data_IF_628595097863
#
_entry.id   IF_628595097863
#
_cell.length_a   1.000
_cell.length_b   1.000
_cell.length_c   1.000
_cell.angle_alpha   90.00
_cell.angle_beta   90.00
_cell.angle_gamma   90.00
#
_symmetry.space_group_name_H-M   'P 1'
#
loop_
_entity.id
_entity.type
_entity.pdbx_description
1 polymer ?
#
# COMPACT_ATOMS: atom_id res chain seq x y z
N UNK A 1 25.24 19.43 -32.91
CA UNK A 1 26.82 20.12 -32.79
C UNK A 1 27.42 19.63 -31.95
N UNK A 2 28.18 19.19 -31.70
CA UNK A 2 29.00 18.88 -30.45
C UNK A 2 29.55 19.84 -29.74
N UNK A 3 28.34 20.06 -28.66
CA UNK A 3 28.90 21.94 -27.95
C UNK A 3 29.80 21.36 -26.84
N UNK A 4 30.97 20.57 -26.46
CA UNK A 4 31.55 20.17 -25.75
C UNK A 4 33.22 19.26 -26.07
N UNK A 5 33.89 20.03 -26.85
CA UNK A 5 34.60 19.83 -27.72
C UNK A 5 36.25 19.89 -27.20
N UNK A 6 36.20 20.78 -26.37
CA UNK A 6 37.67 20.62 -25.98
C UNK A 6 37.81 20.94 -24.41
N UNK A 7 38.86 20.17 -23.38
CA UNK A 7 39.06 20.28 -22.20
C UNK A 7 38.87 21.27 -21.43
N UNK A 8 39.02 22.40 -21.79
CA UNK A 8 38.30 24.04 -21.19
C UNK A 8 36.90 23.88 -20.95
N UNK A 9 36.06 23.45 -22.01
CA UNK A 9 34.19 23.64 -22.30
C UNK A 9 33.44 22.39 -21.00
N UNK A 10 34.59 21.02 -21.34
CA UNK A 10 34.39 20.00 -20.42
C UNK A 10 34.42 20.18 -18.90
N UNK A 11 35.75 21.12 -18.87
CA UNK A 11 35.77 21.65 -17.36
C UNK A 11 35.07 22.35 -16.84
N UNK A 12 34.48 23.92 -17.53
CA UNK A 12 33.45 23.97 -17.22
C UNK A 12 32.18 24.02 -17.02
N UNK A 13 31.73 22.85 -18.22
CA UNK A 13 30.35 22.20 -17.69
C UNK A 13 30.57 21.15 -16.31
N UNK A 14 31.91 20.88 -16.10
CA UNK A 14 31.69 20.04 -14.73
C UNK A 14 31.56 20.88 -13.01
N UNK A 15 32.31 21.96 -13.38
CA UNK A 15 32.42 23.00 -12.77
C UNK A 15 30.95 23.67 -12.41
N UNK A 16 30.22 24.19 -13.31
CA UNK A 16 29.01 24.41 -13.24
C UNK A 16 27.89 23.14 -13.06
N UNK A 17 28.31 21.97 -12.99
CA UNK A 17 27.60 21.26 -13.04
C UNK A 17 26.24 21.26 -13.70
N UNK A 18 26.65 21.24 -15.14
CA UNK A 18 25.56 21.42 -16.12
C UNK A 18 25.04 20.22 -16.44
N UNK A 19 23.91 19.82 -16.15
CA UNK A 19 23.03 18.81 -16.82
C UNK A 19 22.93 18.57 -17.97
N UNK A 20 23.12 19.50 -18.75
CA UNK A 20 22.82 19.22 -20.49
C UNK A 20 23.65 18.44 -21.01
N UNK A 21 25.25 19.22 -20.38
CA UNK A 21 26.30 17.89 -20.88
C UNK A 21 26.63 16.77 -20.38
N UNK A 22 25.66 15.89 -19.79
CA UNK A 22 25.14 14.97 -19.47
C UNK A 22 25.51 14.06 -20.39
N UNK A 23 25.63 12.72 -21.42
CA UNK A 23 26.04 12.16 -22.51
C UNK A 23 26.47 12.76 -23.36
N UNK A 24 27.38 13.70 -23.46
CA UNK A 24 28.63 13.98 -24.54
C UNK A 24 29.57 13.93 -23.58
N UNK A 25 29.89 13.58 -22.72
CA UNK A 25 31.48 13.05 -22.19
C UNK A 25 30.82 12.55 -20.37
N UNK A 26 32.15 11.90 -20.24
CA UNK A 26 32.44 11.52 -18.66
C UNK A 26 33.70 12.26 -18.01
N UNK A 27 33.59 12.75 -16.70
CA UNK A 27 35.24 13.04 -16.13
C UNK A 27 35.56 12.00 -15.04
N UNK A 28 36.56 11.60 -15.09
CA UNK A 28 37.68 10.68 -14.26
C UNK A 28 38.49 11.42 -13.49
N UNK A 29 38.55 11.11 -12.32
CA UNK A 29 39.78 11.32 -11.14
C UNK A 29 40.98 10.12 -10.79
N UNK A 30 42.01 10.85 -11.48
CA UNK A 30 43.02 9.98 -11.55
C UNK A 30 43.49 9.29 -9.93
N UNK A 31 43.37 10.41 -9.20
CA UNK A 31 43.59 9.94 -7.05
C UNK A 31 42.48 9.65 -6.57
N UNK A 32 41.20 8.73 -7.26
CA UNK A 32 40.26 8.01 -6.53
C UNK A 32 39.72 6.63 -7.33
N UNK A 33 40.26 6.75 -9.00
CA UNK A 33 40.11 5.87 -9.37
C UNK A 33 38.24 5.99 -10.30
N UNK A 34 38.18 6.70 -9.95
CA UNK A 34 36.32 7.13 -10.13
C UNK A 34 35.98 7.93 -11.18
N UNK A 35 35.31 7.63 -11.96
CA UNK A 35 34.29 8.59 -13.33
C UNK A 35 32.81 9.15 -12.47
N UNK A 36 32.37 10.51 -13.29
CA UNK A 36 31.23 10.44 -13.47
C UNK A 36 30.40 11.35 -14.21
N UNK A 37 29.60 11.65 -14.20
CA UNK A 37 28.87 12.67 -15.53
C UNK A 37 28.56 14.02 -15.07
N UNK A 38 29.15 15.11 -15.58
CA UNK A 38 29.40 16.55 -15.56
C UNK A 38 28.52 16.93 -14.48
N UNK A 39 26.90 16.81 -14.46
CA UNK A 39 26.12 16.78 -14.02
C UNK A 39 26.22 16.42 -12.27
N UNK A 40 27.16 15.36 -11.64
CA UNK A 40 27.03 14.70 -11.11
C UNK A 40 27.08 15.63 -9.37
N UNK A 41 26.57 15.71 -8.97
CA UNK A 41 26.63 16.32 -7.13
C UNK A 41 27.69 15.73 -5.88
N UNK A 42 28.83 14.75 -6.78
CA UNK A 42 29.90 14.48 -6.24
C UNK A 42 30.85 15.69 -5.57
N UNK A 43 31.79 15.13 -4.69
CA UNK A 43 32.34 16.03 -4.33
C UNK A 43 33.56 16.74 -5.63
N UNK A 44 34.12 18.24 -5.80
CA UNK A 44 34.75 18.13 -7.61
C UNK A 44 36.07 17.94 -7.04
N UNK A 45 36.65 17.43 -7.71
CA UNK A 45 38.35 17.06 -7.77
C UNK A 45 39.04 18.20 -8.12
N UNK A 46 40.53 18.05 -8.16
CA UNK A 46 41.12 19.20 -8.74
C UNK A 46 41.40 18.96 -10.28
N UNK A 47 41.19 20.22 -10.91
CA UNK A 47 41.25 19.92 -12.43
C UNK A 47 42.71 19.36 -12.62
N UNK A 48 43.79 19.13 -12.15
CA UNK A 48 44.92 18.62 -12.48
C UNK A 48 44.93 17.33 -12.50
N UNK A 49 43.73 16.72 -11.40
CA UNK A 49 43.32 15.17 -11.35
C UNK A 49 42.79 14.93 -11.97
N UNK A 50 41.95 15.57 -12.74
CA UNK A 50 40.77 14.94 -14.06
C UNK A 50 41.13 15.16 -15.30
N UNK A 51 40.41 13.70 -15.97
CA UNK A 51 40.54 13.49 -17.42
C UNK A 51 39.07 13.67 -17.77
N UNK A 52 39.21 12.88 -19.54
CA UNK A 52 37.75 13.52 -19.80
C UNK A 52 38.22 11.90 -20.51
N UNK A 53 36.89 11.27 -20.86
CA UNK A 53 36.71 10.43 -22.40
C UNK A 53 34.81 10.84 -22.44
N UNK A 54 35.05 10.32 -23.83
CA UNK A 54 34.10 10.58 -24.74
C UNK A 54 32.74 9.76 -24.38
N UNK A 55 32.81 8.65 -23.90
CA UNK A 55 31.98 7.21 -23.36
C UNK A 55 32.26 7.05 -21.96
N UNK A 56 30.97 6.90 -21.05
CA UNK A 56 31.41 5.95 -19.85
C UNK A 56 32.46 4.49 -19.91
N UNK A 57 31.88 3.69 -21.16
CA UNK A 57 33.17 2.67 -21.66
C UNK A 57 34.30 2.82 -22.08
N UNK A 58 34.52 4.15 -22.72
CA UNK A 58 36.10 4.40 -22.41
C UNK A 58 36.82 4.50 -21.12
N UNK A 59 36.49 5.61 -20.27
CA UNK A 59 36.71 5.51 -19.04
C UNK A 59 36.62 4.12 -18.04
N UNK A 60 36.21 3.46 -18.28
CA UNK A 60 35.70 1.71 -17.62
C UNK A 60 37.43 1.14 -18.00
N UNK A 61 37.19 1.35 -19.67
CA UNK A 61 38.69 0.29 -20.70
C UNK A 61 39.95 1.40 -20.23
N UNK A 62 39.83 2.62 -19.69
CA UNK A 62 40.96 3.08 -18.73
C UNK A 62 41.13 2.82 -17.47
N UNK A 63 40.28 1.84 -16.49
CA UNK A 63 40.62 1.51 -15.17
C UNK A 63 39.77 2.31 -14.45
N UNK A 64 38.55 3.47 -14.65
CA UNK A 64 37.95 3.42 -14.21
C UNK A 64 36.77 3.19 -13.87
N UNK A 65 36.59 3.45 -12.08
CA UNK A 65 34.97 2.92 -11.71
C UNK A 65 34.45 3.90 -12.11
N UNK A 66 32.38 3.82 -12.60
CA UNK A 66 31.61 4.99 -11.83
C UNK A 66 31.46 5.04 -10.71
N UNK A 67 31.05 6.23 -10.64
CA UNK A 67 30.90 7.01 -9.25
C UNK A 67 29.61 6.18 -8.53
N UNK A 68 29.28 5.83 -7.16
CA UNK A 68 28.06 4.89 -6.45
C UNK A 68 26.73 6.19 -7.18
N UNK A 69 27.14 7.44 -7.06
CA UNK A 69 25.53 8.02 -7.80
C UNK A 69 25.32 8.07 -8.74
N UNK A 70 26.42 8.16 -9.96
CA UNK A 70 25.98 7.55 -11.44
C UNK A 70 25.92 6.09 -11.87
N UNK A 71 26.07 5.34 -10.93
CA UNK A 71 26.33 4.07 -11.04
C UNK A 71 24.23 4.00 -10.19
N UNK A 72 24.08 4.58 -9.51
CA UNK A 72 22.35 4.51 -8.77
C UNK A 72 21.77 4.74 -9.46
N UNK A 73 21.71 6.18 -10.38
CA UNK A 73 20.91 6.98 -11.74
C UNK A 73 20.96 6.57 -12.72
N UNK A 74 21.82 5.69 -13.31
CA UNK A 74 21.50 4.58 -14.40
C UNK A 74 21.13 3.59 -13.97
N UNK A 75 20.74 3.25 -13.24
CA UNK A 75 20.43 1.47 -12.71
C UNK A 75 19.25 2.06 -12.60
N UNK A 76 18.56 3.01 -12.11
CA UNK A 76 17.25 2.87 -11.50
C UNK A 76 16.52 3.72 -13.11
N UNK A 77 16.85 4.11 -14.29
CA UNK A 77 16.80 4.70 -15.23
C UNK A 77 16.42 3.05 -16.00
N UNK A 78 17.88 2.09 -15.95
CA UNK A 78 17.54 0.82 -16.48
C UNK A 78 16.17 0.04 -15.61
N UNK A 79 16.36 0.53 -14.52
CA UNK A 79 15.16 -0.33 -14.23
C UNK A 79 13.38 -0.36 -14.77
N UNK A 80 13.69 1.45 -14.56
CA UNK A 80 12.11 1.87 -15.03
C UNK A 80 11.84 0.97 -16.18
N UNK A 81 13.18 1.04 -17.41
CA UNK A 81 12.33 0.34 -18.58
C UNK A 81 12.18 -0.91 -18.87
N UNK A 82 13.14 -1.35 -18.29
CA UNK A 82 12.63 -3.01 -17.77
C UNK A 82 11.18 -3.71 -17.54
N UNK A 83 11.02 -2.40 -16.36
CA UNK A 83 9.09 -2.59 -15.89
C UNK A 83 8.19 -2.06 -17.09
N UNK A 84 8.48 -0.85 -17.56
CA UNK A 84 7.43 -0.49 -18.62
C UNK A 84 7.70 -1.63 -20.01
N UNK A 85 8.81 -2.42 -20.12
CA UNK A 85 8.58 -3.75 -21.53
C UNK A 85 7.95 -4.47 -20.82
N UNK A 86 8.34 -5.07 -19.46
CA UNK A 86 7.34 -5.79 -18.62
C UNK A 86 5.71 -5.96 -18.95
N UNK A 87 5.35 -4.42 -18.21
CA UNK A 87 3.74 -4.05 -18.95
C UNK A 87 3.33 -4.27 -20.24
N UNK A 88 4.23 -3.83 -20.94
CA UNK A 88 3.42 -4.20 -22.31
C UNK A 88 3.63 -5.19 -23.28
N UNK A 89 4.21 -6.26 -22.61
CA UNK A 89 4.44 -7.69 -22.98
C UNK A 89 3.23 -8.08 -22.44
N UNK A 90 2.78 -7.92 -21.11
CA UNK A 90 1.51 -8.23 -20.36
C UNK A 90 0.58 -7.68 -20.98
N UNK A 91 0.49 -6.18 -21.63
CA UNK A 91 -1.24 -5.90 -22.00
C UNK A 91 -0.89 -6.31 -23.64
N UNK A 92 -0.23 -6.86 -24.12
CA UNK A 92 -0.67 -7.36 -25.85
C UNK A 92 -0.19 -8.51 -26.21
N UNK A 93 -0.09 -9.27 -24.75
CA UNK A 93 -0.36 -10.72 -25.01
C UNK A 93 -1.67 -11.76 -24.45
N UNK A 94 -2.17 -12.53 -25.28
CA UNK A 94 -3.40 -13.40 -24.35
C UNK A 94 -3.04 -14.98 -25.26
N UNK A 95 -3.12 -15.27 -24.04
CA UNK A 95 -3.05 -15.07 -22.86
C UNK A 95 -1.78 -14.75 -22.33
N UNK A 96 -1.65 -13.84 -20.87
CA UNK A 96 -0.71 -12.96 -20.53
C UNK A 96 0.35 -14.03 -20.02
N UNK A 97 1.49 -14.07 -20.52
CA UNK A 97 2.75 -14.62 -20.16
C UNK A 97 2.86 -14.86 -18.36
N UNK A 98 3.77 -16.16 -18.12
CA UNK A 98 3.97 -16.35 -16.97
C UNK A 98 4.68 -15.64 -16.68
N UNK A 99 5.69 -15.21 -14.94
CA UNK A 99 6.83 -15.09 -14.32
C UNK A 99 8.48 -15.32 -15.55
N UNK A 100 7.84 -16.73 -15.55
CA UNK A 100 9.16 -17.27 -16.43
C UNK A 100 9.04 -16.72 -17.60
N UNK A 101 8.39 -16.75 -18.55
CA UNK A 101 7.99 -16.27 -20.04
C UNK A 101 8.57 -14.98 -20.19
N UNK A 102 7.81 -14.02 -19.19
CA UNK A 102 8.25 -12.42 -19.08
C UNK A 102 9.89 -12.75 -18.58
N UNK A 103 10.47 -13.15 -17.55
CA UNK A 103 12.17 -12.90 -17.15
C UNK A 103 13.00 -13.71 -18.30
N UNK A 104 12.69 -14.48 -18.99
CA UNK A 104 13.08 -15.59 -20.42
C UNK A 104 13.09 -13.99 -21.67
N UNK A 105 11.98 -13.46 -22.01
CA UNK A 105 12.12 -12.01 -22.90
C UNK A 105 12.90 -11.34 -22.93
N UNK A 106 12.83 -10.96 -21.51
CA UNK A 106 13.86 -9.54 -20.46
C UNK A 106 15.02 -10.10 -20.20
N UNK A 107 15.63 -11.21 -20.73
CA UNK A 107 16.82 -11.25 -20.33
C UNK A 107 17.32 -11.41 -19.00
N UNK A 108 16.17 -11.13 -17.93
CA UNK A 108 16.49 -11.19 -16.42
C UNK A 108 16.18 -12.34 -15.82
N UNK A 109 16.84 -12.72 -14.50
CA UNK A 109 16.14 -13.89 -13.24
C UNK A 109 14.68 -13.47 -12.94
N UNK A 110 13.95 -14.37 -13.09
CA UNK A 110 12.08 -14.28 -12.42
C UNK A 110 11.72 -13.79 -11.06
N UNK A 111 13.14 -13.51 -10.33
CA UNK A 111 13.11 -13.14 -8.85
C UNK A 111 13.41 -11.69 -8.72
N UNK A 112 14.41 -11.57 -9.78
CA UNK A 112 15.46 -10.00 -10.04
C UNK A 112 14.04 -9.50 -10.88
N UNK A 113 13.27 -9.52 -11.60
CA UNK A 113 11.89 -8.80 -12.03
C UNK A 113 11.02 -8.89 -11.75
N UNK A 114 10.19 -9.76 -10.45
CA UNK A 114 8.97 -9.74 -9.66
C UNK A 114 9.63 -8.57 -8.41
N UNK A 115 10.82 -8.76 -8.03
CA UNK A 115 11.49 -7.38 -7.08
C UNK A 115 11.06 -6.41 -8.03
N UNK A 116 11.86 -5.77 -8.63
CA UNK A 116 12.16 -5.09 -9.44
C UNK A 116 10.46 -4.49 -9.94
N UNK A 117 9.73 -5.14 -10.73
CA UNK A 117 8.50 -4.40 -10.92
C UNK A 117 7.52 -4.42 -9.94
N UNK A 118 7.81 -4.83 -8.60
CA UNK A 118 6.83 -4.56 -7.05
C UNK A 118 7.08 -3.58 -7.01
N UNK A 119 8.90 -2.75 -6.80
CA UNK A 119 9.14 -1.88 -6.33
C UNK A 119 8.61 -0.62 -7.23
N UNK A 120 8.68 -0.37 -8.40
CA UNK A 120 8.42 0.50 -9.52
C UNK A 120 6.92 0.50 -9.52
N UNK A 121 6.08 -0.54 -9.83
CA UNK A 121 4.65 -0.28 -9.98
C UNK A 121 3.54 -0.55 -8.80
N UNK A 122 4.29 -0.65 -7.71
CA UNK A 122 3.81 -1.09 -6.37
C UNK A 122 2.98 -2.82 -6.29
N UNK A 123 2.79 -3.45 -7.48
CA UNK A 123 2.24 -4.90 -7.45
C UNK A 123 2.65 -5.68 -8.21
N UNK A 124 2.63 -7.16 -8.43
CA UNK A 124 3.25 -7.91 -9.02
C UNK A 124 3.26 -7.84 -10.57
N UNK A 125 3.84 -8.36 -11.39
CA UNK A 125 3.28 -8.90 -12.90
C UNK A 125 2.74 -9.78 -12.78
N UNK A 126 2.01 -10.84 -11.71
CA UNK A 126 1.52 -11.77 -12.23
C UNK A 126 -0.61 -11.10 -11.65
N UNK A 127 -0.67 -10.01 -10.53
CA UNK A 127 -1.13 -8.75 -10.28
C UNK A 127 -1.50 -7.91 -11.34
N UNK A 128 -0.84 -7.36 -11.68
CA UNK A 128 -0.80 -6.74 -13.02
C UNK A 128 -1.58 -7.09 -14.16
N UNK A 129 -1.83 -8.56 -14.19
CA UNK A 129 -1.56 -9.29 -15.57
C UNK A 129 -3.01 -9.62 -15.17
N UNK A 130 -3.55 -9.60 -13.77
CA UNK A 130 -4.95 -10.25 -13.81
C UNK A 130 -6.12 -8.44 -13.59
N UNK A 131 -5.15 -7.58 -13.34
CA UNK A 131 -6.11 -6.13 -13.22
C UNK A 131 -6.26 -6.22 -14.99
N UNK A 132 -5.20 -6.05 -15.78
CA UNK A 132 -5.50 -5.62 -17.14
C UNK A 132 -6.14 -6.48 -17.67
N UNK A 133 -6.35 -8.12 -17.42
CA UNK A 133 -7.33 -8.67 -17.80
C UNK A 133 -9.06 -8.36 -17.42
N UNK A 134 -9.04 -8.70 -16.37
CA UNK A 134 -10.24 -7.66 -15.91
C UNK A 134 -10.79 -6.60 -16.30
N UNK A 135 -9.93 -5.15 -16.77
CA UNK A 135 -10.02 -4.32 -17.25
C UNK A 135 -10.54 -4.87 -18.51
N UNK A 136 -9.73 -5.35 -19.58
CA UNK A 136 -10.15 -5.81 -21.24
C UNK A 136 -11.58 -6.47 -20.92
N UNK A 137 -11.25 -7.41 -20.16
CA UNK A 137 -12.92 -8.20 -20.11
C UNK A 137 -14.17 -7.19 -19.74
N UNK A 138 -13.83 -6.40 -18.97
CA UNK A 138 -14.77 -5.04 -18.60
C UNK A 138 -15.12 -4.27 -19.96
N UNK A 139 -14.10 -4.05 -20.75
CA UNK A 139 -14.08 -3.34 -21.52
C UNK A 139 -14.49 -3.86 -23.07
N UNK A 140 -14.29 -5.34 -22.78
CA UNK A 140 -15.49 -6.17 -23.85
C UNK A 140 -16.70 -6.22 -23.62
N UNK A 141 -17.12 -5.84 -22.57
CA UNK A 141 -18.58 -6.34 -21.98
C UNK A 141 -19.49 -4.92 -21.80
N UNK A 142 -18.63 -3.98 -21.88
CA UNK A 142 -19.29 -2.73 -22.23
C UNK A 142 -20.01 -2.49 -23.57
N UNK A 143 -19.33 -3.18 -24.86
CA UNK A 143 -19.37 -3.56 -26.22
C UNK A 143 -20.88 -3.96 -26.58
N UNK A 144 -21.73 -4.34 -25.49
CA UNK A 144 -23.19 -4.63 -25.49
C UNK A 144 -23.76 -5.80 -26.17
N UNK A 145 -23.90 -6.69 -25.59
CA UNK A 145 -24.64 -7.70 -25.48
C UNK A 145 -24.92 -8.33 -24.51
N UNK A 146 -25.75 -8.84 -23.86
CA UNK A 146 -26.34 -9.90 -22.33
C UNK A 146 -25.30 -9.98 -21.13
N UNK A 147 -26.56 -10.11 -19.98
CA UNK A 147 -26.53 -9.62 -18.51
C UNK A 147 -25.80 -10.40 -18.05
N UNK A 148 -25.48 -9.45 -16.53
CA UNK A 148 -24.75 -10.21 -15.15
C UNK A 148 -24.54 -10.76 -14.90
N UNK A 149 -26.02 -11.52 -14.93
CA UNK A 149 -26.40 -13.13 -13.91
C UNK A 149 -26.20 -14.28 -14.79
N UNK A 150 -25.95 -14.21 -16.03
CA UNK A 150 -25.21 -15.61 -16.61
C UNK A 150 -24.03 -16.02 -16.17
N UNK A 151 -22.55 -14.70 -16.03
CA UNK A 151 -21.39 -15.30 -15.72
C UNK A 151 -21.02 -15.88 -14.68
N UNK A 152 -22.10 -15.55 -13.63
CA UNK A 152 -21.50 -16.25 -12.26
C UNK A 152 -21.39 -17.26 -12.21
N UNK A 153 -22.56 -18.48 -12.86
CA UNK A 153 -22.64 -19.96 -12.68
C UNK A 153 -21.76 -20.46 -13.51
N UNK A 154 -20.51 -19.85 -14.83
CA UNK A 154 -20.25 -21.29 -15.39
C UNK A 154 -18.35 -21.05 -15.05
N UNK A 155 -18.09 -20.35 -13.53
CA UNK A 155 -17.12 -20.54 -13.36
C UNK A 155 -16.68 -21.27 -11.82
N UNK A 156 -17.50 -21.81 -11.99
CA UNK A 156 -17.15 -23.38 -11.58
C UNK A 156 -16.18 -23.69 -9.86
N UNK A 157 -17.15 -22.87 -8.98
CA UNK A 157 -16.38 -23.27 -7.81
C UNK A 157 -17.25 -23.57 -6.73
N UNK A 158 -18.01 -24.94 -6.00
CA UNK A 158 -18.53 -25.37 -5.33
C UNK A 158 -17.77 -25.83 -4.14
N UNK A 159 -18.17 -25.69 -2.66
CA UNK A 159 -18.08 -26.32 -1.53
C UNK A 159 -16.76 -25.82 -0.84
N UNK A 160 -17.47 -25.71 0.68
CA UNK A 160 -16.43 -25.94 1.74
C UNK A 160 -15.73 -27.03 2.34
N UNK A 161 -15.16 -26.17 3.13
CA UNK A 161 -14.90 -27.08 4.40
C UNK A 161 -13.78 -28.13 4.77
N UNK A 162 -12.73 -27.61 5.38
CA UNK A 162 -11.88 -28.26 6.18
C UNK A 162 -10.40 -27.62 6.73
N UNK A 163 -9.85 -26.61 7.28
CA UNK A 163 -8.54 -27.05 8.01
C UNK A 163 -8.35 -26.63 9.34
N UNK A 164 -9.63 -25.94 10.11
CA UNK A 164 -8.65 -25.75 12.10
C UNK A 164 -9.52 -26.37 12.88
N UNK A 165 -9.33 -27.48 13.40
CA UNK A 165 -9.93 -28.08 14.65
C UNK A 165 -8.56 -27.72 15.71
N UNK A 166 -8.72 -27.59 16.88
CA UNK A 166 -8.04 -27.29 17.93
C UNK A 166 -7.70 -25.81 18.28
N UNK A 167 -8.36 -25.22 19.03
CA UNK A 167 -8.64 -23.96 19.85
C UNK A 167 -9.40 -24.25 20.89
N UNK A 168 -10.11 -25.00 21.05
CA UNK A 168 -10.83 -24.58 22.41
C UNK A 168 -10.53 -24.80 23.86
N UNK A 169 -10.33 -24.21 24.30
CA UNK A 169 -10.46 -23.88 25.98
C UNK A 169 -9.44 -22.46 26.57
N UNK A 170 -9.85 -21.50 26.63
CA UNK A 170 -10.20 -20.76 28.03
C UNK A 170 -10.85 -19.31 27.58
N UNK A 171 -11.35 -18.97 28.75
CA UNK A 171 -12.11 -17.63 28.83
C UNK A 171 -13.67 -17.69 27.78
N UNK A 172 -14.41 -17.68 29.25
CA UNK A 172 -16.12 -17.53 28.76
C UNK A 172 -16.73 -16.80 28.06
N UNK A 173 -17.06 -17.15 26.57
CA UNK A 173 -17.51 -15.87 25.63
C UNK A 173 -19.03 -16.49 25.40
N UNK A 174 -20.16 -15.68 25.52
CA UNK A 174 -21.62 -15.79 25.09
C UNK A 174 -21.20 -15.91 23.84
N UNK A 175 -21.52 -17.05 23.04
CA UNK A 175 -21.79 -17.43 21.80
C UNK A 175 -23.28 -16.94 20.64
N UNK A 176 -23.26 -16.42 19.83
CA UNK A 176 -24.06 -16.34 18.25
C UNK A 176 -23.35 -15.93 17.29
N UNK A 177 -22.90 -14.90 17.00
CA UNK A 177 -22.69 -14.59 15.82
C UNK A 177 -20.92 -14.95 15.37
N UNK A 178 -20.25 -13.87 15.99
CA UNK A 178 -18.82 -15.31 16.09
C UNK A 178 -18.57 -16.37 15.28
N UNK A 179 -19.31 -17.32 16.07
CA UNK A 179 -18.94 -18.53 15.96
C UNK A 179 -19.68 -19.12 14.35
N UNK A 180 -20.38 -18.37 13.95
CA UNK A 180 -20.54 -18.75 12.21
C UNK A 180 -19.46 -18.70 11.50
N UNK A 181 -18.51 -17.58 11.68
CA UNK A 181 -17.79 -17.29 10.83
C UNK A 181 -18.66 -16.20 9.50
N UNK A 182 -19.95 -15.63 9.78
CA UNK A 182 -20.84 -14.88 8.94
C UNK A 182 -21.63 -15.84 8.38
N UNK A 183 -22.06 -17.03 8.80
CA UNK A 183 -23.03 -18.03 7.69
C UNK A 183 -24.17 -17.33 7.82
N UNK A 184 -24.32 -17.83 6.45
CA UNK A 184 -25.86 -16.90 6.21
C UNK A 184 -26.02 -15.15 5.78
N UNK A 185 -25.14 -14.60 6.40
CA UNK A 185 -24.85 -13.53 6.45
C UNK A 185 -24.27 -12.75 5.28
N UNK A 186 -25.05 -11.94 4.42
CA UNK A 186 -24.98 -11.30 3.41
C UNK A 186 -24.04 -9.55 3.63
N UNK A 187 -22.67 -9.88 3.12
CA UNK A 187 -22.38 -8.87 3.13
C UNK A 187 -21.78 -7.72 2.11
N UNK A 188 -22.39 -6.64 2.32
CA UNK A 188 -21.83 -5.68 0.99
C UNK A 188 -20.49 -5.00 1.58
N UNK A 189 -19.51 -4.78 0.37
CA UNK A 189 -18.68 -4.37 0.32
C UNK A 189 -18.05 -3.56 -0.86
N UNK A 190 -17.08 -2.41 -0.87
CA UNK A 190 -16.71 -1.75 -1.68
C UNK A 190 -14.94 -1.28 -1.50
N UNK A 191 -14.42 -0.95 -2.54
CA UNK A 191 -12.92 -0.30 -2.47
C UNK A 191 -13.14 0.85 -2.77
N UNK A 192 -12.15 1.71 -2.24
CA UNK A 192 -12.37 3.00 -2.72
C UNK A 192 -10.57 3.49 -1.98
N UNK A 193 -10.57 5.15 -2.60
CA UNK A 193 -8.87 5.66 -2.29
C UNK A 193 -9.66 6.93 -1.33
N UNK A 194 -8.40 6.67 -0.23
CA UNK A 194 -8.98 8.26 0.53
C UNK A 194 -7.33 8.71 0.82
N UNK A 195 -7.08 9.91 1.34
CA UNK A 195 -5.69 10.24 1.88
C UNK A 195 -4.95 9.70 2.38
N UNK A 196 -5.26 8.87 3.38
CA UNK A 196 -4.80 7.65 3.80
C UNK A 196 -4.59 6.28 3.21
N UNK A 197 -4.76 6.32 1.86
CA UNK A 197 -4.44 4.93 1.43
C UNK A 197 -5.42 4.36 0.68
N UNK A 198 -5.85 3.05 0.17
CA UNK A 198 -6.60 2.47 -0.07
C UNK A 198 -8.17 2.16 1.53
N UNK A 199 -8.95 2.08 0.86
CA UNK A 199 -10.01 1.95 1.97
C UNK A 199 -11.29 1.01 1.70
N UNK A 200 -11.23 -0.26 2.22
CA UNK A 200 -12.51 -1.24 2.29
C UNK A 200 -13.29 -1.10 2.73
N UNK A 201 -14.72 -0.78 3.07
CA UNK A 201 -15.81 -0.40 3.55
C UNK A 201 -16.67 -1.59 3.65
N UNK A 202 -17.26 -2.13 4.67
CA UNK A 202 -18.10 -3.80 4.58
C UNK A 202 -19.36 -3.30 4.91
N UNK A 203 -20.45 -3.58 5.18
CA UNK A 203 -21.84 -3.51 5.77
C UNK A 203 -22.45 -4.57 5.86
N UNK A 204 -23.22 -5.28 6.97
CA UNK A 204 -24.11 -6.47 7.07
C UNK A 204 -25.33 -5.38 6.88
N UNK A 205 -26.63 -6.30 6.90
CA UNK A 205 -27.92 -6.22 7.48
C UNK A 205 -27.92 -4.96 8.64
N UNK A 206 -27.40 -5.03 9.41
CA UNK A 206 -27.46 -4.41 10.50
C UNK A 206 -26.94 -2.75 10.66
N UNK A 207 -25.55 -3.25 9.80
CA UNK A 207 -24.76 -2.02 9.54
C UNK A 207 -23.25 -2.12 9.18
N UNK A 208 -22.76 -1.22 8.95
CA UNK A 208 -20.87 -1.00 8.89
C UNK A 208 -20.38 -1.86 9.88
N UNK A 209 -19.92 -2.86 9.47
CA UNK A 209 -19.37 -4.12 9.89
C UNK A 209 -17.40 -4.09 9.78
N UNK A 210 -16.88 -3.52 8.59
CA UNK A 210 -15.64 -2.86 8.77
C UNK A 210 -15.43 -1.88 7.88
N UNK A 211 -14.05 -0.91 8.11
CA UNK A 211 -13.93 0.14 7.72
C UNK A 211 -12.40 -0.10 7.45
N UNK A 212 -11.58 -0.93 6.97
CA UNK A 212 -10.31 -1.10 6.70
C UNK A 212 -9.54 -0.42 5.40
N UNK A 213 -8.11 -0.03 5.98
CA UNK A 213 -7.18 1.07 5.68
C UNK A 213 -5.82 0.46 4.97
N UNK A 214 -4.98 0.62 4.35
CA UNK A 214 -3.97 -0.32 4.34
C UNK A 214 -3.52 0.33 2.49
N UNK A 215 -2.37 0.12 2.59
CA UNK A 215 -2.10 0.45 0.95
C UNK A 215 -2.21 -0.41 -0.43
N UNK A 216 -2.61 -1.46 0.11
CA UNK A 216 -2.82 -2.95 -0.96
C UNK A 216 -4.17 -3.07 -0.80
N UNK A 217 -5.21 -2.78 -1.81
CA UNK A 217 -6.58 -3.29 -1.78
C UNK A 217 -7.04 -4.76 -1.99
N UNK A 218 -6.53 -5.58 -2.41
CA UNK A 218 -6.21 -7.26 -2.38
C UNK A 218 -5.90 -7.48 -1.14
N UNK A 219 -5.17 -7.16 -0.40
CA UNK A 219 -4.94 -7.16 1.14
C UNK A 219 -6.02 -7.21 2.01
N UNK A 220 -6.66 -5.51 1.82
CA UNK A 220 -8.32 -5.72 2.80
C UNK A 220 -9.52 -6.52 2.14
N UNK A 221 -9.52 -6.96 1.19
CA UNK A 221 -10.34 -8.13 0.48
C UNK A 221 -10.37 -9.06 1.01
N UNK A 222 -9.00 -10.17 1.25
CA UNK A 222 -8.56 -10.77 2.25
C UNK A 222 -8.77 -10.78 3.20
N UNK A 223 -8.41 -9.59 4.24
CA UNK A 223 -8.39 -9.30 5.51
C UNK A 223 -10.14 -9.19 6.05
N UNK A 224 -10.69 -9.09 4.91
CA UNK A 224 -12.43 -9.11 4.92
C UNK A 224 -13.12 -10.51 4.82
N UNK A 225 -12.39 -10.83 4.20
CA UNK A 225 -12.72 -12.63 3.60
C UNK A 225 -11.89 -13.35 4.81
N UNK A 226 -11.38 -13.07 5.37
CA UNK A 226 -11.03 -13.47 6.68
C UNK A 226 -11.37 -13.82 7.43
N UNK A 227 -12.31 -12.21 7.66
CA UNK A 227 -12.89 -11.89 8.89
C UNK A 227 -14.17 -12.84 8.99
N UNK A 228 -15.20 -12.81 7.28
CA UNK A 228 -16.50 -13.27 7.58
C UNK A 228 -16.27 -14.72 6.64
N UNK A 229 -15.48 -15.42 6.95
CA UNK A 229 -14.97 -16.52 5.76
C UNK A 229 -16.45 -17.56 5.18
N UNK A 230 -17.62 -17.15 5.97
CA UNK A 230 -18.98 -17.93 5.71
C UNK A 230 -19.87 -17.27 5.10
N UNK A 231 -19.53 -15.67 4.91
CA UNK A 231 -20.51 -14.96 4.79
C UNK A 231 -20.29 -14.81 2.92
N UNK A 232 -21.67 -14.38 2.37
CA UNK A 232 -21.99 -13.81 0.94
C UNK A 232 -21.55 -13.03 0.56
N UNK A 233 -20.68 -12.24 0.32
CA UNK A 233 -19.06 -10.91 0.04
C UNK A 233 -20.41 -10.40 -1.74
N UNK A 234 -21.02 -9.22 -1.54
CA UNK A 234 -21.27 -8.53 -2.73
C UNK A 234 -20.95 -7.86 -3.05
N UNK A 235 -20.21 -6.97 -4.13
CA UNK A 235 -19.93 -5.85 -4.65
C UNK A 235 -21.06 -4.79 -4.62
N UNK A 236 -20.41 -3.56 -3.68
CA UNK A 236 -21.22 -2.65 -3.95
C UNK A 236 -21.50 -1.87 -5.30
N UNK A 237 -23.41 -1.65 -5.38
CA UNK A 237 -24.21 -0.98 -6.51
C UNK A 237 -23.47 0.86 -6.77
N UNK A 238 -24.28 1.33 -7.25
CA UNK A 238 -24.73 2.79 -7.53
C UNK A 238 -24.50 3.11 -6.25
N UNK A 239 -25.37 2.68 -5.39
CA UNK A 239 -26.41 3.42 -3.95
C UNK A 239 -25.23 3.08 -2.90
N UNK A 240 -24.79 1.61 -2.84
CA UNK A 240 -23.96 1.72 -2.08
C UNK A 240 -21.87 2.31 -2.18
N UNK A 241 -21.61 2.71 -3.43
CA UNK A 241 -20.79 3.89 -3.62
C UNK A 241 -20.98 5.44 -2.88
N UNK A 242 -22.74 5.76 -2.56
CA UNK A 242 -22.73 7.18 -1.93
C UNK A 242 -22.39 6.62 -0.61
N UNK A 243 -22.53 5.46 0.22
CA UNK A 243 -22.08 5.40 1.34
C UNK A 243 -20.65 4.77 1.34
N UNK A 244 -19.75 4.66 0.52
CA UNK A 244 -18.89 4.21 0.42
C UNK A 244 -17.98 6.22 0.73
N UNK A 245 -18.12 6.90 0.08
CA UNK A 245 -18.33 8.20 -0.46
C UNK A 245 -18.51 9.15 1.19
N UNK A 246 -19.98 8.49 1.55
CA UNK A 246 -19.85 9.01 2.69
C UNK A 246 -18.67 8.75 3.84
N UNK A 247 -18.52 7.65 4.26
CA UNK A 247 -17.34 6.87 4.39
C UNK A 247 -15.70 7.54 4.21
N UNK A 248 -15.59 8.02 3.28
CA UNK A 248 -14.66 8.51 2.88
C UNK A 248 -14.18 9.96 3.53
N UNK A 249 -15.81 10.49 3.24
CA UNK A 249 -15.66 11.85 3.49
C UNK A 249 -15.44 12.19 5.10
N UNK A 250 -15.60 11.04 5.83
CA UNK A 250 -15.95 10.90 7.34
C UNK A 250 -14.46 11.16 7.52
N UNK A 251 -13.39 10.34 6.74
CA UNK A 251 -12.17 9.58 6.98
C UNK A 251 -11.30 10.77 6.99
N UNK A 252 -11.62 11.98 5.88
CA UNK A 252 -10.51 13.10 5.89
C UNK A 252 -11.16 13.90 6.79
N UNK A 253 -12.43 14.17 7.30
CA UNK A 253 -12.63 15.40 8.46
C UNK A 253 -13.48 14.23 9.43
N UNK A 254 -12.66 13.86 10.27
CA UNK A 254 -12.92 13.04 11.50
C UNK A 254 -13.94 13.64 12.23
N UNK A 255 -13.49 14.57 12.66
CA UNK A 255 -14.77 15.73 14.19
C UNK A 255 -15.95 15.77 13.57
N UNK A 256 -16.05 15.84 12.35
CA UNK A 256 -17.63 15.67 11.43
C UNK A 256 -18.88 14.46 12.17
N UNK A 257 -18.25 13.67 12.60
CA UNK A 257 -18.76 11.86 13.03
C UNK A 257 -19.01 11.32 11.78
N UNK A 258 -19.64 10.36 12.08
CA UNK A 258 -20.32 9.21 11.35
C UNK A 258 -21.80 9.12 11.55
N UNK A 259 -22.77 9.51 11.07
CA UNK A 259 -23.82 9.03 11.40
C UNK A 259 -24.51 7.52 10.95
N UNK A 260 -23.78 6.67 10.64
CA UNK A 260 -24.41 5.66 10.09
C UNK A 260 -24.04 4.31 11.21
N UNK A 261 -24.69 3.27 11.32
CA UNK A 261 -25.26 2.18 11.94
C UNK A 261 -24.10 1.54 12.14
N UNK A 262 -23.20 1.38 13.35
CA UNK A 262 -22.19 0.27 13.17
C UNK A 262 -22.77 -1.46 13.61
N UNK A 263 -21.94 -2.35 12.85
CA UNK A 263 -22.58 -3.64 13.56
C UNK A 263 -20.78 -3.97 14.25
N UNK A 264 -21.02 -4.08 15.08
CA UNK A 264 -19.64 -3.82 15.95
C UNK A 264 -19.88 -5.35 16.60
N UNK A 265 -18.69 -6.58 16.06
CA UNK A 265 -18.97 -7.71 16.66
C UNK A 265 -17.62 -8.16 17.32
N UNK A 266 -17.82 -8.66 18.53
CA UNK A 266 -16.66 -8.59 19.16
C UNK A 266 -16.98 -9.52 20.75
N UNK A 267 -16.10 -9.86 21.53
CA UNK A 267 -15.80 -10.26 23.05
C UNK A 267 -16.28 -9.15 23.78
N UNK A 268 -17.54 -9.84 24.70
CA UNK A 268 -18.01 -8.56 25.17
C UNK A 268 -17.07 -7.36 25.82
N UNK A 269 -15.74 -7.95 26.14
CA UNK A 269 -14.53 -6.73 26.83
C UNK A 269 -13.96 -6.14 25.77
N UNK A 270 -14.02 -6.34 24.48
CA UNK A 270 -13.76 -5.79 23.49
C UNK A 270 -14.77 -4.55 22.78
N UNK A 271 -16.17 -5.00 23.01
CA UNK A 271 -17.55 -4.24 22.54
C UNK A 271 -17.38 -3.26 23.89
N UNK A 272 -17.01 -2.84 25.32
CA UNK A 272 -16.37 -2.02 26.11
C UNK A 272 -15.47 -1.31 25.93
N UNK A 273 -14.55 -1.97 25.22
CA UNK A 273 -13.66 -1.05 25.22
C UNK A 273 -13.30 -0.11 23.89
N UNK A 274 -14.34 -0.67 23.01
CA UNK A 274 -14.63 0.17 21.88
C UNK A 274 -15.88 0.93 21.84
N UNK A 275 -16.81 0.80 22.68
CA UNK A 275 -17.74 1.89 23.24
C UNK A 275 -17.03 3.15 24.05
N UNK A 276 -15.99 2.70 25.01
CA UNK A 276 -15.43 3.85 25.40
C UNK A 276 -14.43 4.69 24.86
N UNK A 277 -14.07 3.70 23.65
CA UNK A 277 -13.30 4.79 22.73
C UNK A 277 -14.23 5.86 21.97
N UNK A 278 -15.45 5.33 21.51
CA UNK A 278 -16.14 5.71 21.04
C UNK A 278 -16.40 7.38 21.71
N UNK A 279 -17.07 7.29 22.86
CA UNK A 279 -17.04 8.35 24.03
C UNK A 279 -15.84 9.43 24.26
N UNK A 280 -14.34 8.81 23.31
CA UNK A 280 -13.53 9.83 23.59
C UNK A 280 -13.58 10.74 22.46
N UNK A 281 -13.53 12.04 22.61
CA UNK A 281 -13.75 13.21 21.67
C UNK A 281 -12.84 13.33 20.48
N UNK A 282 -13.27 14.22 19.15
CA UNK A 282 -12.31 14.85 18.10
C UNK A 282 -11.61 15.76 18.89
N UNK A 283 -10.00 15.22 18.40
CA UNK A 283 -9.07 16.18 19.07
C UNK A 283 -8.69 16.05 20.67
N UNK A 284 -9.21 15.53 21.21
CA UNK A 284 -8.51 14.53 22.31
C UNK A 284 -7.60 13.63 22.30
N UNK A 285 -6.74 12.81 23.20
CA UNK A 285 -6.30 12.22 23.49
C UNK A 285 -6.31 11.36 24.94
N UNK A 286 -6.13 9.70 24.92
CA UNK A 286 -6.26 9.07 26.28
C UNK A 286 -5.06 8.41 25.85
N UNK A 287 -4.66 7.62 27.15
CA UNK A 287 -4.11 6.92 27.88
C UNK A 287 -4.96 5.18 27.55
N UNK A 288 -4.43 3.90 27.19
CA UNK A 288 -4.79 2.77 27.70
C UNK A 288 -4.97 2.28 29.03
N UNK A 289 -3.98 3.30 29.87
CA UNK A 289 -4.78 3.10 31.25
C UNK A 289 -6.35 3.81 31.69
N UNK A 290 -6.25 4.47 30.74
CA UNK A 290 -7.17 5.58 30.82
C UNK A 290 -8.52 4.96 30.71
N UNK A 291 -8.64 4.14 29.55
CA UNK A 291 -9.68 3.16 28.86
C UNK A 291 -9.93 2.82 29.72
N UNK A 292 -8.81 1.89 30.49
CA UNK A 292 -8.93 0.75 30.91
C UNK A 292 -9.79 0.93 32.54
N UNK A 293 -9.82 2.04 32.86
CA UNK A 293 -10.32 2.76 33.87
C UNK A 293 -11.73 3.40 33.62
N UNK A 294 -11.98 3.68 32.51
CA UNK A 294 -13.17 4.07 32.23
C UNK A 294 -14.12 2.66 32.46
N UNK A 295 -13.62 1.35 31.58
CA UNK A 295 -14.54 0.15 31.53
C UNK A 295 -14.27 -0.55 33.26
N UNK A 296 -13.80 0.28 34.15
CA UNK A 296 -13.75 -0.22 35.32
C UNK A 296 -13.02 -1.75 35.22
N UNK A 297 -11.75 -1.75 34.70
CA UNK A 297 -10.93 -3.06 34.70
C UNK A 297 -9.53 -2.46 34.67
N UNK A 298 -9.17 -1.82 35.70
CA UNK A 298 -7.97 -0.66 35.64
C UNK A 298 -6.32 -1.57 35.70
N UNK A 299 -6.53 -2.92 35.80
CA UNK A 299 -5.61 -3.64 35.62
C UNK A 299 -5.34 -4.41 34.27
N UNK A 300 -6.25 -4.37 33.51
CA UNK A 300 -6.81 -4.81 32.22
C UNK A 300 -5.85 -4.15 30.82
N UNK A 301 -4.73 -3.20 30.86
CA UNK A 301 -4.04 -1.86 29.83
C UNK A 301 -3.42 -2.92 28.96
N UNK A 302 -3.22 -4.06 29.25
CA UNK A 302 -2.49 -4.84 28.15
C UNK A 302 -3.53 -5.32 27.18
N UNK A 303 -4.80 -5.45 27.70
CA UNK A 303 -6.12 -6.46 27.31
C UNK A 303 -6.52 -5.19 26.15
N UNK A 304 -6.87 -4.43 26.83
CA UNK A 304 -7.30 -2.71 26.26
C UNK A 304 -6.49 -2.74 24.85
N UNK A 305 -5.15 -2.64 25.19
CA UNK A 305 -4.27 -2.42 23.90
C UNK A 305 -4.67 -3.53 22.88
N UNK A 306 -4.91 -4.62 22.71
CA UNK A 306 -5.11 -5.74 22.33
C UNK A 306 -6.33 -5.75 21.92
N UNK A 307 -7.02 -5.01 22.45
CA UNK A 307 -8.78 -4.83 21.92
C UNK A 307 -8.49 -3.64 20.64
N UNK A 308 -7.59 -2.72 21.16
CA UNK A 308 -7.72 -1.80 20.18
C UNK A 308 -7.32 -2.00 18.78
N UNK A 309 -6.10 -3.11 19.00
CA UNK A 309 -5.32 -3.64 17.46
C UNK A 309 -6.48 -4.57 16.94
N UNK A 310 -7.32 -4.71 17.61
CA UNK A 310 -8.35 -6.19 17.03
C UNK A 310 -9.64 -5.44 16.51
N UNK A 311 -9.73 -3.75 16.40
CA UNK A 311 -10.62 -2.94 16.15
C UNK A 311 -10.82 -3.30 14.40
N UNK A 312 -12.07 -3.41 13.69
CA UNK A 312 -12.06 -3.80 11.85
C UNK A 312 -13.07 -2.54 11.78
N UNK A 313 -13.34 -1.54 12.37
CA UNK A 313 -14.07 -0.25 11.88
C UNK A 313 -13.65 0.68 11.97
N UNK A 314 -11.94 0.96 11.35
CA UNK A 314 -10.90 2.14 11.15
C UNK A 314 -12.01 3.22 11.44
N UNK A 315 -11.44 4.53 12.26
CA UNK A 315 -11.67 5.98 12.33
C UNK A 315 -12.97 6.43 12.86
N UNK A 316 -14.25 5.43 12.71
CA UNK A 316 -15.53 5.53 13.44
C UNK A 316 -15.02 4.20 15.26
N UNK A 317 -14.83 3.39 14.88
CA UNK A 317 -14.37 3.36 16.49
C UNK A 317 -12.59 3.88 16.77
N UNK A 318 -12.49 5.16 17.43
CA UNK A 318 -11.56 5.84 17.04
C UNK A 318 -10.38 5.48 17.85
N UNK A 319 -9.87 4.29 17.95
CA UNK A 319 -8.50 3.51 18.46
C UNK A 319 -7.26 4.38 18.60
N UNK A 320 -7.61 5.54 17.23
CA UNK A 320 -6.39 6.19 16.97
C UNK A 320 -5.79 7.51 18.05
N UNK A 321 -7.08 7.79 18.70
CA UNK A 321 -7.02 8.81 20.23
C UNK A 321 -6.25 8.24 20.96
N UNK A 322 -6.05 6.68 21.26
CA UNK A 322 -5.26 6.07 22.29
C UNK A 322 -3.99 6.00 21.97
N UNK A 323 -3.27 6.72 23.09
CA UNK A 323 -1.59 7.03 23.12
C UNK A 323 -0.96 6.27 24.41
N UNK A 324 0.21 5.87 24.27
CA UNK A 324 1.06 5.19 25.76
C UNK A 324 0.74 6.42 26.45
N UNK A 325 1.88 6.70 28.21
CA UNK A 325 1.44 7.22 28.95
C UNK A 325 2.05 8.54 28.79
N UNK A 326 3.21 8.36 28.04
CA UNK A 326 4.44 9.33 27.90
C UNK A 326 3.84 10.39 26.57
N UNK A 327 2.96 10.09 25.87
CA UNK A 327 1.86 10.52 24.84
C UNK A 327 2.95 10.21 23.59
N UNK A 328 3.94 9.05 23.65
CA UNK A 328 4.37 8.65 22.55
C UNK A 328 2.87 7.79 21.40
N UNK A 329 3.54 8.32 20.09
CA UNK A 329 1.93 7.44 19.09
C UNK A 329 3.04 6.21 18.62
N UNK A 330 2.24 5.24 19.31
CA UNK A 330 3.09 3.67 18.57
C UNK A 330 1.67 2.92 18.67
N UNK A 331 1.58 1.96 17.98
CA UNK A 331 0.62 0.84 18.10
C UNK A 331 -0.51 1.52 17.09
N UNK A 332 -0.99 0.69 15.82
CA UNK A 332 -2.23 0.83 15.42
C UNK A 332 -2.14 0.04 14.20
N UNK A 333 -3.49 -1.08 13.81
CA UNK A 333 -3.72 -1.93 13.27
C UNK A 333 -3.34 -1.20 11.47
N UNK A 334 -3.93 -0.37 11.19
CA UNK A 334 -3.25 0.85 9.86
C UNK A 334 -2.29 1.24 9.88
N UNK A 335 -1.20 1.18 10.86
CA UNK A 335 0.06 1.96 10.94
C UNK A 335 0.41 3.08 11.62
N UNK A 336 1.49 2.84 11.94
CA UNK A 336 1.65 4.04 13.06
C UNK A 336 1.75 5.55 12.24
N UNK A 337 1.71 6.12 11.03
CA UNK A 337 1.63 6.84 9.95
C UNK A 337 0.74 7.50 10.06
N UNK A 338 -0.36 6.61 10.05
CA UNK A 338 -1.90 7.01 9.73
C UNK A 338 -2.15 7.24 10.67
N UNK A 339 -2.37 6.80 12.07
CA UNK A 339 -2.47 7.35 13.10
C UNK A 339 -1.83 8.68 13.43
N UNK A 340 -0.46 9.19 13.31
CA UNK A 340 -0.08 10.41 13.11
C UNK A 340 -1.13 11.60 12.43
N UNK A 341 -1.37 11.22 10.90
CA UNK A 341 -2.36 11.97 10.09
C UNK A 341 -3.19 12.54 10.60
N UNK A 342 -4.28 11.30 10.87
CA UNK A 342 -5.66 11.25 11.66
C UNK A 342 -5.77 12.29 12.86
N UNK A 343 -4.68 12.13 13.89
CA UNK A 343 -4.57 13.08 15.26
C UNK A 343 -3.77 14.32 14.71
N UNK A 344 -3.09 14.77 13.22
CA UNK A 344 -2.96 15.90 13.39
C UNK A 344 -4.52 16.69 12.86
N UNK A 345 -4.89 15.79 11.74
CA UNK A 345 -6.22 16.35 11.03
C UNK A 345 -7.54 16.90 12.07
N UNK A 346 -7.44 15.77 13.43
CA UNK A 346 -8.80 16.41 14.56
C UNK A 346 -8.03 17.88 15.42
N UNK A 347 -6.82 17.66 15.22
CA UNK A 347 -6.00 18.75 16.11
C UNK A 347 -6.09 20.08 15.23
N UNK A 348 -6.27 20.24 13.88
CA UNK A 348 -6.22 21.20 13.00
C UNK A 348 -7.77 21.91 12.49
N UNK A 349 -8.55 21.10 13.05
CA UNK A 349 -10.15 21.56 13.28
C UNK A 349 -10.45 22.17 14.22
N UNK A 350 -9.75 21.87 15.50
CA UNK A 350 -9.82 22.27 16.72
C UNK A 350 -9.79 23.67 17.32
#
# INVERSE_FOLDING_TARGET
MNLYTTPDQRWQAVESRDATATGHFVYAVRTTGVYCHPGCKSRMAKRTNVEFYDTPAAAEAAGYRACKRCISKASATRHNQLVTRACRLIETSDPAPSLDQLSAQLAVSPFHLHRLFKAETGVTPKAYATAFRARRLREHLEDGQRSVTDAIYDAGYNSNSRFYESADQRLGMRPRQYRAGGAGATIHFALGQCSLGAILVAQSEKGICAILLGDDPERLLHDLQDQFPKARLIGGDSAYEQLVAEVVGFVEAPALGLALPLDVQGTAFQERVWQALRDVPAGSRVSYTDIAERIGAPKAVRAVAMACAANHIAVAIPCHRVVRRDGDISGYRWGVERKQQLLKRETALS
#
